data_IF_473991822292
#
_entry.id   IF_473991822292
#
_cell.length_a   1.000
_cell.length_b   1.000
_cell.length_c   1.000
_cell.angle_alpha   90.00
_cell.angle_beta   90.00
_cell.angle_gamma   90.00
#
_symmetry.space_group_name_H-M   'P 1'
#
loop_
_entity.id
_entity.type
_entity.pdbx_description
1 polymer ?
#
# COMPACT_ATOMS: atom_id res chain seq x y z
N UNK A 1 24.64 -44.95 5.43
CA UNK A 1 23.50 -45.11 4.92
C UNK A 1 22.80 -43.75 4.84
N UNK A 2 22.65 -43.65 3.69
CA UNK A 2 22.09 -42.14 2.86
C UNK A 2 20.60 -42.12 3.32
N UNK A 3 19.77 -41.63 3.98
CA UNK A 3 18.42 -41.55 3.92
C UNK A 3 17.89 -40.39 2.97
N UNK A 4 17.69 -40.89 1.75
CA UNK A 4 17.13 -40.10 1.08
C UNK A 4 15.73 -39.21 1.63
N UNK A 5 15.75 -38.25 1.26
CA UNK A 5 14.76 -37.22 1.56
C UNK A 5 13.82 -37.13 0.63
N UNK A 6 12.95 -37.66 0.08
CA UNK A 6 12.18 -37.90 -1.03
C UNK A 6 11.23 -36.51 -0.53
N UNK A 7 11.39 -35.53 -1.22
CA UNK A 7 11.17 -34.46 -1.47
C UNK A 7 9.13 -34.85 -1.98
N UNK A 8 8.76 -35.51 -1.22
CA UNK A 8 7.02 -35.58 -2.36
C UNK A 8 6.48 -34.19 -2.52
N UNK A 9 6.84 -33.96 -3.43
CA UNK A 9 5.98 -32.57 -4.02
C UNK A 9 5.06 -32.60 -4.96
N UNK A 10 3.98 -33.32 -3.81
CA UNK A 10 2.30 -33.10 -4.55
C UNK A 10 1.65 -31.31 -4.73
N UNK A 11 2.14 -30.96 -5.98
CA UNK A 11 1.67 -29.47 -6.15
C UNK A 11 0.15 -29.82 -5.93
N UNK A 12 -0.23 -28.87 -4.75
CA UNK A 12 -1.41 -29.16 -4.20
C UNK A 12 -2.42 -28.20 -5.68
N UNK A 13 -3.53 -29.09 -5.67
CA UNK A 13 -4.58 -29.15 -6.86
C UNK A 13 -5.08 -27.34 -6.72
N UNK A 14 -5.29 -26.62 -7.47
CA UNK A 14 -5.42 -24.88 -7.90
C UNK A 14 -6.83 -24.57 -6.61
N UNK A 15 -7.17 -25.35 -6.72
CA UNK A 15 -8.82 -25.36 -5.48
C UNK A 15 -8.42 -25.48 -3.93
N UNK A 16 -7.36 -26.62 -4.01
CA UNK A 16 -6.77 -26.70 -2.39
C UNK A 16 -6.18 -25.54 -2.20
N UNK A 17 -5.37 -24.72 -3.19
CA UNK A 17 -4.77 -23.83 -2.99
C UNK A 17 -5.35 -22.43 -2.35
N UNK A 18 -6.60 -22.19 -3.38
CA UNK A 18 -6.88 -21.29 -3.04
C UNK A 18 -8.13 -21.77 -1.79
N UNK A 19 -8.63 -22.80 -1.06
CA UNK A 19 -9.33 -22.73 -0.03
C UNK A 19 -7.95 -22.34 1.18
N UNK A 20 -6.47 -23.16 1.45
CA UNK A 20 -5.80 -22.65 1.73
C UNK A 20 -5.82 -21.39 2.09
N UNK A 21 -5.69 -20.46 1.60
CA UNK A 21 -4.99 -18.93 0.93
C UNK A 21 -6.40 -17.82 2.08
N UNK A 22 -7.53 -19.07 1.67
CA UNK A 22 -9.11 -18.06 2.05
C UNK A 22 -8.70 -18.25 3.33
N UNK A 23 -8.36 -20.09 4.06
CA UNK A 23 -8.51 -20.44 5.30
C UNK A 23 -7.74 -19.61 6.29
N UNK A 24 -6.13 -19.39 5.56
CA UNK A 24 -5.09 -18.45 6.36
C UNK A 24 -5.55 -16.99 6.97
N UNK A 25 -6.29 -16.43 5.61
CA UNK A 25 -7.05 -15.09 6.23
C UNK A 25 -7.46 -15.17 7.33
N UNK A 26 -8.95 -15.91 7.39
CA UNK A 26 -9.53 -16.30 8.24
C UNK A 26 -8.96 -16.47 9.73
N UNK A 27 -7.88 -17.29 10.17
CA UNK A 27 -7.45 -17.81 10.87
C UNK A 27 -6.50 -16.91 11.51
N UNK A 28 -5.66 -16.07 10.38
CA UNK A 28 -4.54 -14.75 10.62
C UNK A 28 -4.75 -13.58 11.04
N UNK A 29 -6.51 -13.31 10.51
CA UNK A 29 -7.21 -11.30 10.24
C UNK A 29 -6.55 -10.95 11.39
N UNK A 30 -6.83 -10.92 12.60
CA UNK A 30 -6.73 -10.56 13.93
C UNK A 30 -4.86 -10.03 13.84
N UNK A 31 -3.63 -10.72 13.21
CA UNK A 31 -2.14 -10.77 13.26
C UNK A 31 -1.96 -9.87 12.02
N UNK A 32 -3.08 -10.34 10.72
CA UNK A 32 -2.73 -9.28 9.46
C UNK A 32 -2.92 -8.05 9.99
N UNK A 33 -4.34 -7.17 11.04
CA UNK A 33 -4.01 -6.18 11.43
C UNK A 33 -3.54 -5.43 12.13
N UNK A 34 -2.82 -6.41 12.88
CA UNK A 34 -1.82 -5.85 14.01
C UNK A 34 -0.39 -5.92 13.63
N UNK A 35 -0.41 -7.05 12.17
CA UNK A 35 0.96 -6.37 11.36
C UNK A 35 1.01 -5.45 10.53
N UNK A 36 -0.64 -4.89 9.97
CA UNK A 36 -0.60 -4.00 9.15
C UNK A 36 -0.29 -2.40 9.87
N UNK A 37 -0.39 -2.27 11.35
CA UNK A 37 -0.43 -1.19 12.26
C UNK A 37 0.95 -1.50 12.69
N UNK A 38 1.83 -2.15 12.66
CA UNK A 38 3.06 -2.79 13.48
C UNK A 38 4.13 -1.89 11.80
N UNK A 39 3.73 -2.26 10.68
CA UNK A 39 4.22 -1.77 9.37
C UNK A 39 3.81 -0.28 8.85
N UNK A 40 2.87 0.16 9.26
CA UNK A 40 2.50 1.28 9.15
C UNK A 40 3.04 2.48 10.26
N UNK A 41 3.54 1.98 11.39
CA UNK A 41 4.18 2.52 12.54
C UNK A 41 5.78 2.56 11.86
N UNK A 42 5.97 1.47 11.47
CA UNK A 42 7.76 1.50 10.93
C UNK A 42 8.26 2.02 9.98
N UNK A 43 7.03 2.05 8.77
CA UNK A 43 7.26 3.35 8.01
C UNK A 43 7.87 4.70 8.32
N UNK A 44 7.10 5.29 9.16
CA UNK A 44 7.30 6.66 9.64
C UNK A 44 8.18 6.93 10.75
N UNK A 45 8.48 5.66 11.72
CA UNK A 45 9.05 5.55 12.90
C UNK A 45 10.65 6.40 13.65
N UNK A 46 11.07 6.24 11.61
CA UNK A 46 12.89 6.03 11.80
C UNK A 46 12.85 7.90 10.93
N UNK A 47 11.71 8.41 10.77
CA UNK A 47 12.01 9.96 10.22
C UNK A 47 12.09 11.08 11.21
N UNK A 48 12.29 11.83 11.08
CA UNK A 48 12.66 13.13 12.17
C UNK A 48 11.59 13.27 11.88
N UNK A 49 10.72 13.62 10.94
CA UNK A 49 8.88 14.50 11.07
C UNK A 49 8.21 13.48 11.23
N UNK A 50 8.44 11.75 11.23
CA UNK A 50 7.53 10.94 11.71
C UNK A 50 6.14 10.86 10.51
N UNK A 51 5.20 10.58 11.20
CA UNK A 51 3.76 10.60 10.35
C UNK A 51 3.39 11.32 9.76
N UNK A 52 4.55 12.79 9.75
CA UNK A 52 4.05 13.96 9.18
C UNK A 52 4.20 14.40 8.08
N UNK A 53 5.40 12.98 7.53
CA UNK A 53 5.57 12.72 5.86
C UNK A 53 4.00 11.78 4.83
N UNK A 54 3.59 11.47 5.74
CA UNK A 54 2.37 10.71 5.09
C UNK A 54 1.48 11.81 4.55
N UNK A 55 1.35 12.99 4.93
CA UNK A 55 0.88 13.71 3.96
C UNK A 55 1.67 15.19 3.63
N UNK A 56 2.97 15.02 3.81
CA UNK A 56 3.87 16.12 3.59
C UNK A 56 4.16 15.77 1.98
N UNK A 57 4.59 14.93 1.94
CA UNK A 57 4.78 13.82 0.46
C UNK A 57 3.91 14.40 -0.33
N UNK A 58 2.58 13.93 -0.09
CA UNK A 58 1.59 13.79 -1.22
C UNK A 58 1.40 15.68 -1.99
N UNK A 59 1.05 15.78 -0.42
CA UNK A 59 1.05 17.83 -1.01
C UNK A 59 2.27 18.88 -1.30
N UNK A 60 3.31 18.21 -1.68
CA UNK A 60 4.96 18.59 -2.11
C UNK A 60 4.45 18.01 -3.79
N UNK A 61 4.01 16.62 -4.01
CA UNK A 61 3.92 16.62 -5.31
C UNK A 61 2.48 16.87 -5.85
N UNK A 62 1.35 16.83 -5.55
CA UNK A 62 0.36 17.76 -5.99
C UNK A 62 1.16 19.15 -6.48
N UNK A 63 1.53 19.92 -5.44
CA UNK A 63 1.72 21.18 -5.45
C UNK A 63 2.79 21.81 -6.83
N UNK A 64 3.91 20.53 -6.66
CA UNK A 64 5.00 20.54 -8.15
C UNK A 64 4.30 19.83 -9.53
N UNK A 65 3.19 19.53 -9.23
CA UNK A 65 2.49 19.00 -10.99
C UNK A 65 1.72 20.34 -10.82
N UNK A 66 1.23 20.79 -9.99
CA UNK A 66 -0.53 22.12 -10.17
C UNK A 66 0.58 22.99 -10.38
N UNK A 67 1.50 23.16 -9.97
CA UNK A 67 3.08 24.67 -10.17
C UNK A 67 3.64 24.26 -11.92
N UNK A 68 3.82 22.90 -12.13
CA UNK A 68 4.27 22.28 -13.36
C UNK A 68 3.26 22.77 -14.67
N UNK A 69 2.14 22.53 -14.18
CA UNK A 69 0.25 23.08 -15.32
C UNK A 69 0.28 23.60 -15.51
N UNK A 70 -0.19 24.31 -14.30
CA UNK A 70 -0.41 25.70 -14.24
C UNK A 70 0.38 27.10 -14.70
N UNK A 71 1.22 26.63 -13.78
CA UNK A 71 2.24 28.08 -14.86
C UNK A 71 3.29 27.88 -15.56
N UNK A 72 3.80 26.09 -15.67
CA UNK A 72 4.88 26.06 -16.28
C UNK A 72 3.63 26.14 -17.63
N UNK A 73 3.23 25.42 -18.02
CA UNK A 73 2.77 25.09 -19.50
C UNK A 73 1.03 25.75 -19.85
N UNK A 74 0.77 26.82 -18.59
CA UNK A 74 -0.31 27.86 -18.68
C UNK A 74 -1.50 26.87 -19.09
N UNK A 75 -1.74 25.76 -18.65
CA UNK A 75 -3.29 24.92 -19.04
C UNK A 75 -4.10 25.13 -17.38
N UNK A 76 -3.36 25.54 -17.03
CA UNK A 76 -4.19 25.57 -15.10
C UNK A 76 -5.49 26.24 -14.89
N UNK A 77 -6.21 26.46 -16.50
CA UNK A 77 -7.39 26.75 -16.77
C UNK A 77 -8.57 25.82 -16.15
N UNK A 78 -9.49 26.77 -15.61
CA UNK A 78 -10.78 25.57 -14.95
C UNK A 78 -11.53 24.75 -16.07
N UNK A 79 -11.58 23.71 -15.57
CA UNK A 79 -12.05 22.48 -16.16
C UNK A 79 -13.13 22.29 -16.27
N UNK A 80 -14.57 22.16 -16.98
CA UNK A 80 -15.99 22.32 -17.03
C UNK A 80 -16.63 22.96 -15.63
N UNK A 81 -15.92 24.21 -15.10
CA UNK A 81 -16.23 25.02 -14.23
C UNK A 81 -15.77 24.76 -13.01
N UNK A 82 -14.89 24.08 -12.84
CA UNK A 82 -13.77 23.32 -11.53
C UNK A 82 -12.88 23.69 -11.48
N UNK A 83 -12.05 24.02 -10.58
CA UNK A 83 -10.25 24.67 -10.82
C UNK A 83 -9.84 23.63 -11.33
N UNK A 84 -8.42 23.67 -11.96
CA UNK A 84 -7.47 22.83 -12.54
C UNK A 84 -7.21 21.56 -11.17
N UNK A 85 -6.58 22.09 -10.18
CA UNK A 85 -6.40 21.09 -9.10
C UNK A 85 -7.24 20.78 -8.19
N UNK A 86 -8.59 20.85 -8.41
CA UNK A 86 -9.37 19.57 -7.95
C UNK A 86 -9.51 18.74 -8.95
N UNK A 87 -9.26 18.47 -10.27
CA UNK A 87 -9.05 17.45 -11.18
C UNK A 87 -7.92 16.77 -11.23
N UNK A 88 -6.82 17.70 -11.27
CA UNK A 88 -5.32 17.01 -10.76
C UNK A 88 -5.53 16.06 -9.33
N UNK A 89 -5.89 16.70 -8.50
CA UNK A 89 -6.22 16.09 -7.35
C UNK A 89 -7.13 14.39 -6.99
N UNK A 90 -7.75 14.39 -7.80
CA UNK A 90 -8.96 13.26 -7.69
C UNK A 90 -8.14 12.32 -8.72
N UNK A 91 -7.50 12.60 -9.99
CA UNK A 91 -6.26 11.27 -10.72
C UNK A 91 -5.34 11.12 -9.61
N UNK A 92 -4.50 12.04 -8.81
CA UNK A 92 -2.93 11.85 -8.31
C UNK A 92 -3.40 10.96 -7.18
N UNK A 93 -4.47 11.33 -6.36
CA UNK A 93 -4.29 10.61 -5.07
C UNK A 93 -4.25 8.79 -5.14
N UNK A 94 -5.84 8.49 -6.22
CA UNK A 94 -5.47 7.02 -6.19
C UNK A 94 -4.17 6.88 -7.10
N UNK A 95 -3.69 7.10 -8.07
CA UNK A 95 -2.14 6.90 -8.43
C UNK A 95 -1.48 6.70 -7.43
N UNK A 96 -0.99 7.40 -6.38
CA UNK A 96 -0.04 7.45 -5.21
C UNK A 96 -0.26 6.30 -4.31
N UNK A 97 -1.26 5.63 -4.33
CA UNK A 97 -1.97 4.26 -3.94
C UNK A 97 -1.05 2.95 -4.87
N UNK A 98 -1.98 3.12 -6.15
CA UNK A 98 -1.40 2.38 -7.03
C UNK A 98 0.06 2.36 -7.48
N UNK A 99 0.77 3.01 -7.62
CA UNK A 99 1.78 3.22 -7.88
C UNK A 99 2.84 2.74 -6.38
N UNK A 100 2.41 3.01 -5.41
CA UNK A 100 3.34 2.56 -3.92
C UNK A 100 2.86 0.94 -3.89
N UNK A 101 2.06 0.39 -4.17
CA UNK A 101 1.69 -0.98 -4.28
C UNK A 101 2.23 -1.89 -4.70
N UNK A 102 2.33 -1.44 -6.64
CA UNK A 102 3.18 -1.87 -7.27
C UNK A 102 5.05 -1.93 -7.04
N UNK A 103 5.10 -0.88 -6.51
CA UNK A 103 6.71 -1.10 -5.79
C UNK A 103 6.11 -2.12 -4.53
N UNK A 104 5.88 -1.84 -3.68
CA UNK A 104 6.20 -2.14 -1.72
C UNK A 104 5.47 -3.49 -2.13
N UNK A 105 4.54 -3.87 -2.94
CA UNK A 105 3.57 -5.36 -3.23
C UNK A 105 4.54 -6.56 -3.66
N UNK A 106 5.36 -5.90 -4.74
CA UNK A 106 6.35 -6.87 -5.69
C UNK A 106 7.80 -7.26 -4.48
N UNK A 107 7.73 -6.12 -3.76
CA UNK A 107 8.94 -6.69 -2.48
C UNK A 107 8.44 -7.00 -1.43
N UNK A 108 7.38 -7.36 -1.07
CA UNK A 108 6.72 -7.02 0.35
C UNK A 108 7.30 -8.61 0.90
N UNK A 109 7.32 -9.59 0.48
CA UNK A 109 7.48 -10.79 0.87
C UNK A 109 8.94 -10.66 1.10
N UNK A 110 9.87 -10.51 0.52
CA UNK A 110 11.44 -10.23 0.26
C UNK A 110 11.68 -9.19 1.80
N UNK A 111 11.00 -8.32 1.85
CA UNK A 111 11.19 -7.25 3.27
C UNK A 111 10.58 -7.85 4.43
N UNK A 112 9.65 -8.88 4.74
CA UNK A 112 9.36 -9.33 5.67
C UNK A 112 9.43 -10.93 5.63
N UNK A 113 10.81 -11.38 5.10
CA UNK A 113 11.36 -12.81 5.06
C UNK A 113 11.38 -13.26 6.76
N UNK A 114 11.24 -12.62 7.60
CA UNK A 114 11.85 -13.02 8.94
C UNK A 114 10.61 -13.77 9.14
N UNK A 115 8.95 -13.16 9.06
CA UNK A 115 8.11 -13.96 9.00
C UNK A 115 8.52 -14.98 8.28
N UNK A 116 8.75 -15.65 7.47
CA UNK A 116 8.45 -16.65 6.50
C UNK A 116 9.46 -17.55 7.32
N UNK A 117 10.60 -17.22 7.40
CA UNK A 117 11.86 -18.05 7.82
C UNK A 117 12.33 -18.41 9.23
N UNK A 118 11.58 -17.46 10.34
CA UNK A 118 11.36 -17.66 11.47
C UNK A 118 10.50 -17.93 12.56
N UNK A 119 9.52 -17.20 11.90
CA UNK A 119 8.01 -17.79 12.37
C UNK A 119 6.78 -18.23 12.07
N UNK A 120 7.45 -19.19 10.73
CA UNK A 120 6.35 -19.95 10.24
C UNK A 120 4.89 -19.20 10.01
N UNK A 121 5.22 -18.34 9.30
CA UNK A 121 3.85 -16.87 9.09
C UNK A 121 2.97 -17.67 7.73
N UNK A 122 2.04 -17.63 7.08
CA UNK A 122 1.91 -17.93 5.88
C UNK A 122 1.94 -16.37 5.10
N UNK A 123 2.74 -16.99 3.92
CA UNK A 123 3.07 -16.24 2.87
C UNK A 123 2.36 -15.57 1.72
N UNK A 124 1.13 -16.39 2.25
CA UNK A 124 -0.10 -15.70 1.65
C UNK A 124 -0.79 -14.65 2.04
N UNK A 125 -0.82 -14.05 3.53
CA UNK A 125 -1.16 -13.03 4.14
C UNK A 125 0.01 -11.68 4.04
N UNK A 126 0.93 -11.71 3.58
CA UNK A 126 2.06 -10.65 3.60
C UNK A 126 1.74 -9.95 2.89
N UNK A 127 1.26 -10.42 1.43
CA UNK A 127 0.67 -8.81 0.74
C UNK A 127 -0.24 -8.26 1.20
N UNK A 128 -0.94 -8.76 1.66
CA UNK A 128 -2.15 -8.28 2.78
C UNK A 128 -2.48 -7.24 3.77
N UNK A 129 -1.43 -7.53 4.39
CA UNK A 129 -1.59 -6.81 5.90
C UNK A 129 -0.11 -5.57 4.80
N UNK A 130 0.47 -5.74 3.96
CA UNK A 130 0.86 -4.52 3.07
C UNK A 130 -0.04 -3.79 2.82
N UNK A 131 -0.51 -4.60 1.95
CA UNK A 131 -1.73 -3.45 1.43
C UNK A 131 -2.55 -2.46 2.25
N UNK A 132 -2.96 -3.22 3.50
CA UNK A 132 -4.08 -2.75 4.20
C UNK A 132 -3.00 -1.36 5.16
N UNK A 133 -2.13 -2.15 5.31
CA UNK A 133 -1.35 -0.31 5.39
C UNK A 133 -1.03 0.48 4.71
N UNK A 134 -0.74 0.61 3.63
CA UNK A 134 -1.12 1.09 2.81
C UNK A 134 -2.29 1.86 2.68
N UNK A 135 -3.38 1.40 2.40
CA UNK A 135 -4.45 1.22 2.06
C UNK A 135 -4.83 2.40 3.45
N UNK A 136 -4.65 2.39 4.62
CA UNK A 136 -5.10 3.16 5.46
C UNK A 136 -4.40 4.63 5.50
N UNK A 137 -3.30 4.84 4.68
CA UNK A 137 -2.51 6.37 4.91
C UNK A 137 -3.26 6.80 3.19
N UNK A 138 -3.87 6.07 2.45
CA UNK A 138 -4.30 6.25 0.94
C UNK A 138 -5.97 7.13 1.92
N UNK A 139 -6.72 5.89 2.54
CA UNK A 139 -8.09 6.88 3.12
C UNK A 139 -7.89 8.10 3.61
N UNK A 140 -6.94 8.44 5.00
CA UNK A 140 -6.83 9.51 5.50
C UNK A 140 -6.58 10.57 4.18
N UNK A 141 -5.67 10.55 3.15
CA UNK A 141 -5.41 11.53 1.85
C UNK A 141 -6.95 11.63 1.07
N UNK A 142 -7.56 10.27 1.13
CA UNK A 142 -8.92 11.10 0.39
C UNK A 142 -10.22 11.14 1.06
N UNK A 143 -10.08 11.17 2.52
CA UNK A 143 -10.82 12.09 3.66
C UNK A 143 -10.73 13.41 3.77
N UNK A 144 -8.83 13.80 3.68
CA UNK A 144 -8.65 15.46 4.12
C UNK A 144 -8.67 15.78 2.26
N UNK A 145 -8.58 15.12 1.01
CA UNK A 145 -9.03 15.53 -0.29
C UNK A 145 -10.20 16.29 -0.18
N UNK A 146 -11.82 15.04 0.30
CA UNK A 146 -12.78 14.96 0.19
C UNK A 146 -13.06 16.41 0.91
N UNK A 147 -12.87 16.46 2.04
CA UNK A 147 -12.91 17.80 2.92
C UNK A 147 -12.64 19.28 2.57
N UNK A 148 -11.43 19.55 2.11
CA UNK A 148 -11.46 20.67 1.31
C UNK A 148 -11.86 20.48 -0.33
N UNK A 149 -12.20 19.82 -0.41
CA UNK A 149 -13.30 19.67 -1.98
C UNK A 149 -14.63 20.48 -1.68
N UNK A 150 -15.38 19.76 -0.32
CA UNK A 150 -16.52 20.58 -0.31
C UNK A 150 -16.72 21.84 0.62
N UNK A 151 -15.64 22.26 1.40
CA UNK A 151 -15.14 23.73 1.39
C UNK A 151 -15.25 24.94 0.75
#
# INVERSE_FOLDING_TARGET
MASSFEIKSTRPSVGETIVTIVRDHIDYRKQIFKLAGSDLRRTYRASALGWSWAIIKPLVTIFVYWFAFAIGLRRGGDIEGYPFVLWLISGIVPWFYMSEMLTLGTECILRNRYLVTKMKYPVSTIPTFTSISKFSVHLILMTVSYTHLRA
#
